data_IF_540315719464
#
_entry.id   IF_540315719464
#
_cell.length_a   1.000
_cell.length_b   1.000
_cell.length_c   1.000
_cell.angle_alpha   90.00
_cell.angle_beta   90.00
_cell.angle_gamma   90.00
#
_symmetry.space_group_name_H-M   'P 1'
#
loop_
_entity.id
_entity.type
_entity.pdbx_description
1 polymer ?
#
# COMPACT_ATOMS: atom_id res chain seq x y z
N UNK A 1 15.45 4.50 -10.48
CA UNK A 1 14.87 3.66 -10.24
C UNK A 1 13.63 4.36 -9.59
N UNK A 2 12.38 3.44 -10.18
CA UNK A 2 11.26 4.21 -9.72
C UNK A 2 10.58 3.75 -8.72
N UNK A 3 9.86 4.52 -7.57
CA UNK A 3 9.06 4.82 -6.93
C UNK A 3 8.09 3.10 -6.32
N UNK A 4 7.61 3.09 -5.30
CA UNK A 4 7.35 1.74 -4.96
C UNK A 4 5.63 1.63 -5.84
N UNK A 5 5.36 3.07 -5.47
CA UNK A 5 4.22 3.86 -6.11
C UNK A 5 4.32 4.07 -7.59
N UNK A 6 5.06 3.94 -8.31
CA UNK A 6 5.66 4.25 -9.80
C UNK A 6 5.36 2.71 -10.08
N UNK A 7 5.81 1.76 -9.52
CA UNK A 7 6.30 0.32 -10.30
C UNK A 7 4.60 -0.15 -9.86
N UNK A 8 3.87 -0.11 -9.19
CA UNK A 8 2.32 -0.19 -9.11
C UNK A 8 1.43 0.24 -10.07
N UNK A 9 1.50 1.24 -9.43
CA UNK A 9 0.69 2.10 -10.95
C UNK A 9 0.85 1.87 -12.64
N UNK A 10 2.55 1.50 -12.67
CA UNK A 10 3.02 0.91 -14.23
C UNK A 10 2.61 -0.48 -14.18
N UNK A 11 2.31 -1.37 -13.06
CA UNK A 11 1.08 -2.66 -13.47
C UNK A 11 0.83 -3.14 -13.66
N UNK A 12 -0.42 -2.01 -12.75
CA UNK A 12 -1.92 -1.43 -12.96
C UNK A 12 -2.46 -1.18 -14.05
N UNK A 13 -1.53 -0.20 -14.79
CA UNK A 13 -1.77 0.53 -16.00
C UNK A 13 -1.65 -0.74 -17.25
N UNK A 14 -0.75 -1.83 -17.27
CA UNK A 14 -0.11 -2.88 -17.82
C UNK A 14 -1.14 -4.12 -18.15
N UNK A 15 -1.73 -4.04 -16.86
CA UNK A 15 -2.74 -4.95 -16.94
C UNK A 15 -4.34 -4.07 -17.74
N UNK A 16 -4.40 -3.21 -17.87
CA UNK A 16 -5.36 -2.38 -17.85
C UNK A 16 -6.52 -2.16 -17.11
N UNK A 17 -6.13 -2.23 -15.73
CA UNK A 17 -6.68 -1.96 -14.51
C UNK A 17 -6.99 -0.75 -14.02
N UNK A 18 -8.40 -0.09 -14.26
CA UNK A 18 -8.89 0.64 -13.74
C UNK A 18 -8.35 1.07 -12.19
N UNK A 19 -8.58 2.55 -11.54
CA UNK A 19 -8.64 2.87 -10.16
C UNK A 19 -9.79 2.33 -9.61
N UNK A 20 -10.98 2.55 -10.37
CA UNK A 20 -12.35 2.04 -9.68
C UNK A 20 -12.15 0.47 -9.51
N UNK A 21 -11.58 -0.15 -10.73
CA UNK A 21 -11.89 -1.77 -10.08
C UNK A 21 -10.80 -2.17 -9.69
N UNK A 22 -9.63 -1.98 -9.19
CA UNK A 22 -8.40 -1.98 -8.26
C UNK A 22 -9.46 -1.63 -6.80
N UNK A 23 -10.35 -0.49 -6.51
CA UNK A 23 -10.76 -0.12 -5.30
C UNK A 23 -12.25 -1.55 -5.00
N UNK A 24 -12.60 -2.02 -6.61
CA UNK A 24 -13.66 -2.79 -5.64
C UNK A 24 -12.43 -4.08 -5.78
N UNK A 25 -11.42 -4.43 -6.12
CA UNK A 25 -10.79 -5.40 -5.93
C UNK A 25 -10.66 -5.46 -4.26
N UNK A 26 -9.62 -4.52 -3.84
CA UNK A 26 -8.90 -4.58 -2.87
C UNK A 26 -9.43 -3.82 -1.65
N UNK A 27 -11.23 -2.94 -1.96
CA UNK A 27 -11.83 -2.39 -1.05
C UNK A 27 -10.83 -1.19 -0.36
N UNK A 28 -10.02 -0.71 -1.12
CA UNK A 28 -9.03 0.53 -0.71
C UNK A 28 -9.88 1.31 -1.37
N UNK A 29 -9.77 2.93 -0.79
CA UNK A 29 -10.47 3.76 -1.57
C UNK A 29 -9.74 4.81 -2.33
N UNK A 30 -9.71 4.84 -3.86
CA UNK A 30 -9.09 5.19 -4.78
C UNK A 30 -8.53 6.14 -4.41
N UNK A 31 -9.07 7.34 -3.16
CA UNK A 31 -8.23 8.50 -2.80
C UNK A 31 -7.11 7.74 -2.46
N UNK A 32 -7.05 6.65 -1.68
CA UNK A 32 -5.71 5.92 -0.66
C UNK A 32 -4.78 5.97 -1.98
N UNK A 33 -5.16 4.84 -2.66
CA UNK A 33 -4.74 4.10 -3.77
C UNK A 33 -3.82 5.41 -4.74
N UNK A 34 -4.47 6.62 -4.86
CA UNK A 34 -3.83 7.63 -5.71
C UNK A 34 -2.56 8.36 -4.53
N UNK A 35 -2.96 8.18 -3.25
CA UNK A 35 -1.74 8.56 -2.88
C UNK A 35 -0.55 7.46 -2.86
N UNK A 36 -0.91 6.14 -2.42
CA UNK A 36 -0.02 4.96 -2.32
C UNK A 36 0.78 5.17 -3.76
N UNK A 37 0.09 5.37 -5.30
CA UNK A 37 0.77 5.51 -6.53
C UNK A 37 1.89 6.93 -6.85
N UNK A 38 1.68 7.75 -5.82
CA UNK A 38 2.51 8.78 -6.01
C UNK A 38 3.26 8.99 -4.27
N UNK A 39 3.42 8.08 -3.97
CA UNK A 39 4.24 7.95 -2.90
C UNK A 39 3.91 8.85 -1.85
N UNK A 40 2.21 9.44 -1.62
CA UNK A 40 2.46 10.51 -0.40
C UNK A 40 1.73 9.81 0.55
N UNK A 41 2.49 9.04 1.15
CA UNK A 41 1.92 8.78 2.47
C UNK A 41 1.72 9.23 3.51
N UNK A 42 2.50 11.39 3.44
CA UNK A 42 1.78 11.51 4.44
C UNK A 42 0.63 11.94 4.58
N UNK A 43 -0.23 11.92 3.54
CA UNK A 43 -1.69 12.49 3.36
C UNK A 43 -2.52 10.96 3.95
N UNK A 44 -1.96 10.16 4.40
CA UNK A 44 -2.45 8.83 4.21
C UNK A 44 -3.24 9.38 5.99
N UNK A 45 -4.73 8.67 6.05
CA UNK A 45 -4.94 9.00 7.40
C UNK A 45 -4.46 8.23 8.31
N UNK A 46 -4.32 7.73 8.11
CA UNK A 46 -3.34 6.68 9.26
C UNK A 46 -1.47 6.34 8.42
N UNK A 47 -0.68 6.79 8.50
CA UNK A 47 0.64 6.47 7.87
C UNK A 47 1.46 4.87 8.14
N UNK A 48 1.10 4.26 9.10
CA UNK A 48 1.23 3.08 9.37
C UNK A 48 0.16 2.21 9.22
N UNK A 49 -0.74 2.70 8.29
CA UNK A 49 -1.16 1.32 7.38
C UNK A 49 -0.54 1.39 6.07
N UNK A 50 0.32 1.91 5.10
CA UNK A 50 0.72 2.42 3.87
C UNK A 50 1.59 1.03 3.89
N UNK A 51 2.16 0.45 4.39
CA UNK A 51 2.37 -1.01 4.48
C UNK A 51 1.84 -2.44 3.44
N UNK A 52 0.61 -2.07 4.83
CA UNK A 52 -1.00 -3.40 4.32
C UNK A 52 -1.66 -2.47 2.82
N UNK A 53 -1.95 -1.66 2.83
CA UNK A 53 -2.31 -1.05 1.68
C UNK A 53 -1.14 -1.54 0.44
N UNK A 54 0.07 -1.12 0.30
CA UNK A 54 1.17 -1.84 -0.55
C UNK A 54 0.84 -3.70 -0.47
N UNK A 55 0.89 -4.45 0.25
CA UNK A 55 0.57 -5.66 0.07
C UNK A 55 -0.80 -5.59 -0.78
N UNK A 56 -1.53 -4.89 -0.49
CA UNK A 56 -2.69 -5.63 -0.59
C UNK A 56 -3.13 -5.27 -2.05
N UNK A 57 -2.11 -3.86 -2.30
CA UNK A 57 -2.18 -3.74 -4.27
C UNK A 57 -1.60 -4.40 -4.69
N UNK A 58 -0.47 -4.38 -4.54
CA UNK A 58 0.94 -5.78 -4.92
C UNK A 58 -0.09 -7.00 -5.06
N UNK A 59 -0.82 -7.48 -4.76
CA UNK A 59 -1.46 -8.96 -4.65
C UNK A 59 -2.51 -8.95 -5.85
N UNK A 60 -3.25 -7.37 -5.42
CA UNK A 60 -4.46 -7.83 -6.66
C UNK A 60 -3.62 -7.29 -8.06
N UNK A 61 -2.75 -7.11 -8.53
CA UNK A 61 -1.87 -6.94 -9.63
C UNK A 61 -1.00 -7.83 -10.00
N UNK A 62 -0.78 -8.66 -8.87
CA UNK A 62 0.00 -9.94 -9.23
C UNK A 62 1.28 -9.57 -9.65
N UNK A 63 1.56 -8.92 -8.32
CA UNK A 63 3.16 -8.76 -7.83
C UNK A 63 3.59 -9.40 -6.32
N UNK A 64 4.71 -9.99 -6.75
CA UNK A 64 5.31 -10.10 -5.50
C UNK A 64 5.43 -9.27 -3.78
N UNK A 65 4.28 -9.53 -3.06
CA UNK A 65 4.66 -8.48 -1.90
C UNK A 65 5.90 -8.43 -1.41
N UNK A 66 6.32 -9.57 -0.93
CA UNK A 66 7.54 -9.41 -0.02
C UNK A 66 8.66 -8.98 -1.02
N UNK A 67 8.98 -9.26 -1.93
CA UNK A 67 9.91 -8.71 -3.14
C UNK A 67 10.17 -7.31 -2.82
N UNK A 68 8.57 -6.93 -3.80
CA UNK A 68 8.60 -5.40 -3.96
C UNK A 68 8.57 -4.66 -2.15
N UNK A 69 8.14 -4.89 -1.04
CA UNK A 69 8.73 -4.32 0.25
C UNK A 69 10.07 -4.38 0.27
N UNK A 70 10.56 -5.25 0.25
CA UNK A 70 12.23 -5.56 0.60
C UNK A 70 13.08 -4.87 -0.02
N UNK A 71 12.05 -4.15 -1.91
CA UNK A 71 12.94 -3.48 -2.56
C UNK A 71 12.80 -1.90 -2.54
N UNK A 72 11.92 -1.45 -1.62
CA UNK A 72 11.55 -0.55 -1.38
C UNK A 72 11.68 0.27 0.23
N UNK A 73 12.12 -0.55 1.05
CA UNK A 73 11.82 -0.70 2.50
C UNK A 73 12.39 1.02 3.01
N UNK A 74 12.85 1.31 2.78
CA UNK A 74 13.21 3.34 2.92
C UNK A 74 11.83 3.76 2.68
N UNK A 75 10.99 3.88 1.66
CA UNK A 75 10.53 4.41 0.73
C UNK A 75 9.21 4.00 1.92
N UNK A 76 9.02 3.10 2.61
CA UNK A 76 7.19 3.37 3.45
C UNK A 76 8.09 3.44 4.71
N UNK A 77 7.01 4.44 5.28
CA UNK A 77 6.74 4.49 6.42
C UNK A 77 6.87 3.65 7.95
N UNK A 78 7.56 3.93 8.30
CA UNK A 78 8.01 2.48 9.52
C UNK A 78 7.04 2.35 10.39
N UNK A 79 5.96 1.36 10.19
CA UNK A 79 5.04 1.84 11.02
C UNK A 79 5.43 1.22 12.37
N UNK A 80 5.91 1.88 13.30
CA UNK A 80 6.52 1.09 14.45
C UNK A 80 5.62 0.56 15.39
N UNK A 81 4.94 -0.82 14.92
CA UNK A 81 4.09 -1.61 15.73
C UNK A 81 4.75 -1.59 16.94
N UNK A 82 4.34 -0.62 18.01
CA UNK A 82 4.40 -1.83 19.13
C UNK A 82 3.26 -2.27 19.74
N UNK A 83 3.35 -3.68 19.50
CA UNK A 83 2.41 -4.95 19.17
C UNK A 83 1.59 -5.02 20.54
N UNK A 84 2.52 -4.67 21.58
CA UNK A 84 1.72 -4.16 22.98
C UNK A 84 0.60 -3.45 22.70
N UNK A 85 0.48 -2.57 22.03
CA UNK A 85 -0.58 -1.26 21.76
C UNK A 85 -1.18 -1.52 20.73
N UNK A 86 -1.30 -2.38 19.78
CA UNK A 86 -2.31 -3.15 19.43
C UNK A 86 -3.02 -4.07 20.16
N UNK A 87 -2.72 -5.31 20.66
CA UNK A 87 -3.39 -5.97 21.45
C UNK A 87 -3.87 -4.90 22.92
N UNK A 88 -3.58 -4.37 23.41
CA UNK A 88 -4.11 -3.93 24.54
C UNK A 88 -5.73 -2.93 23.69
N UNK A 89 -5.51 -2.36 22.69
CA UNK A 89 -6.39 -1.35 21.92
C UNK A 89 -7.22 -2.47 21.46
N UNK A 90 -7.42 -4.11 21.18
CA UNK A 90 -8.76 -5.11 21.06
C UNK A 90 -8.99 -5.75 21.84
N UNK A 91 -8.13 -5.79 23.33
CA UNK A 91 -8.99 -6.76 24.20
C UNK A 91 -9.70 -5.66 25.12
N UNK A 92 -9.75 -4.08 24.90
CA UNK A 92 -10.92 -3.05 25.91
C UNK A 92 -12.48 -3.62 25.42
#
# INVERSE_FOLDING_TARGET
MNSIGQTLKGRRERLGMTLNELESRTQIKRKTLTLIENNDFASLKNQNYAEGFIIKYAKAVNIDSDQLIEAHKEEIPNADYDLDQVIAAFFR
#
